data_IF_020450483897
#
_entry.id   IF_020450483897
#
_cell.length_a   1.000
_cell.length_b   1.000
_cell.length_c   1.000
_cell.angle_alpha   90.00
_cell.angle_beta   90.00
_cell.angle_gamma   90.00
#
_symmetry.space_group_name_H-M   'P 1'
#
loop_
_entity.id
_entity.type
_entity.pdbx_description
1 polymer ?
#
# COMPACT_ATOMS: atom_id res chain seq x y z
N UNK A 1 29.86 9.50 -9.82
CA UNK A 1 29.73 8.34 -9.82
C UNK A 1 27.84 8.13 -9.08
N UNK A 2 27.21 7.40 -9.85
CA UNK A 2 26.02 7.17 -9.23
C UNK A 2 25.85 6.00 -8.11
N UNK A 3 25.77 6.59 -6.95
CA UNK A 3 25.43 5.87 -5.71
C UNK A 3 24.37 4.90 -5.09
N UNK A 4 23.30 5.21 -5.84
CA UNK A 4 21.80 4.71 -5.46
C UNK A 4 21.22 4.83 -6.58
N UNK A 5 20.14 4.06 -6.59
CA UNK A 5 18.89 3.98 -7.66
C UNK A 5 17.84 3.76 -7.24
N UNK A 6 16.79 4.86 -7.41
CA UNK A 6 15.34 4.50 -7.12
C UNK A 6 14.67 3.66 -8.16
N UNK A 7 13.89 2.58 -8.02
CA UNK A 7 12.74 1.78 -8.74
C UNK A 7 11.06 2.29 -8.41
N UNK A 8 10.90 2.81 -9.07
CA UNK A 8 8.89 3.21 -8.90
C UNK A 8 8.80 1.36 -9.17
N UNK A 9 7.28 1.23 -8.54
CA UNK A 9 6.30 -0.18 -8.36
C UNK A 9 6.97 -0.71 -8.80
N UNK A 10 7.35 -2.50 -8.94
CA UNK A 10 8.18 -3.12 -10.35
C UNK A 10 7.26 -4.40 -9.97
N UNK A 11 6.33 -4.97 -9.35
CA UNK A 11 5.44 -5.35 -9.02
C UNK A 11 4.22 -5.42 -10.00
N UNK A 12 3.53 -6.64 -10.61
CA UNK A 12 2.44 -6.57 -11.13
C UNK A 12 1.36 -5.65 -10.95
N UNK A 13 0.47 -4.81 -12.17
CA UNK A 13 0.03 -3.76 -11.75
C UNK A 13 -1.00 -3.73 -12.59
N UNK A 14 -2.22 -2.84 -12.64
CA UNK A 14 -3.13 -2.36 -13.42
C UNK A 14 -3.70 -1.25 -13.53
N UNK A 15 -3.00 0.24 -13.01
CA UNK A 15 -2.80 1.29 -13.57
C UNK A 15 -2.09 1.85 -12.64
N UNK A 16 -2.20 3.29 -13.03
CA UNK A 16 -1.05 4.06 -12.35
C UNK A 16 0.09 4.58 -12.04
N UNK A 17 0.98 3.68 -13.13
CA UNK A 17 2.20 3.42 -13.27
C UNK A 17 3.19 2.54 -12.78
N UNK A 18 2.29 1.70 -12.00
CA UNK A 18 2.66 0.56 -11.11
C UNK A 18 2.22 1.15 -9.35
N UNK A 19 1.15 1.78 -9.13
CA UNK A 19 1.14 1.95 -7.72
C UNK A 19 -0.40 1.57 -7.39
N UNK A 20 -0.73 1.01 -8.29
CA UNK A 20 -2.28 -0.21 -8.29
C UNK A 20 -2.10 -1.20 -8.69
N UNK A 21 -0.95 -2.14 -7.24
CA UNK A 21 -0.41 -3.52 -7.29
C UNK A 21 -1.36 -4.45 -7.24
N UNK A 22 -1.17 -5.71 -7.93
CA UNK A 22 -2.29 -7.09 -8.46
C UNK A 22 -1.68 -7.60 -7.14
N UNK A 23 -0.20 -8.02 -7.64
CA UNK A 23 0.38 -8.94 -6.57
C UNK A 23 1.74 -8.70 -5.72
N UNK A 24 1.54 -8.36 -4.63
CA UNK A 24 2.92 -7.99 -3.70
C UNK A 24 4.22 -9.29 -3.67
N UNK A 25 3.75 -10.31 -4.15
CA UNK A 25 5.19 -11.56 -4.19
C UNK A 25 6.06 -11.29 -5.11
N UNK A 26 5.97 -11.42 -6.69
CA UNK A 26 6.45 -11.31 -7.78
C UNK A 26 6.82 -9.95 -8.52
N UNK A 27 8.34 -9.67 -8.93
CA UNK A 27 8.02 -9.13 -9.99
C UNK A 27 7.48 -9.08 -11.32
N UNK A 28 7.33 -7.98 -11.88
CA UNK A 28 6.18 -7.90 -13.43
C UNK A 28 7.17 -8.50 -14.21
N UNK A 29 6.80 -9.21 -15.09
CA UNK A 29 7.65 -10.59 -15.78
C UNK A 29 8.45 -9.57 -16.79
N UNK A 30 7.58 -8.69 -17.68
CA UNK A 30 8.13 -7.38 -18.32
C UNK A 30 9.24 -6.46 -18.26
N UNK A 31 9.40 -6.85 -17.03
CA UNK A 31 10.09 -5.46 -15.99
C UNK A 31 11.49 -6.57 -15.82
N UNK A 32 11.28 -7.79 -15.25
CA UNK A 32 12.54 -8.94 -14.49
C UNK A 32 11.81 -9.84 -13.88
N UNK A 33 12.94 -9.95 -13.02
CA UNK A 33 12.88 -11.05 -11.47
C UNK A 33 13.64 -10.39 -10.45
N UNK A 34 13.31 -11.32 -9.91
CA UNK A 34 14.23 -10.65 -8.36
C UNK A 34 15.93 -11.01 -7.97
N UNK A 35 15.89 -12.00 -9.25
CA UNK A 35 17.41 -11.77 -9.62
C UNK A 35 17.97 -10.55 -10.16
N UNK A 36 17.55 -9.48 -11.40
CA UNK A 36 17.58 -8.70 -11.47
C UNK A 36 17.61 -7.49 -10.23
N UNK A 37 16.44 -7.50 -9.60
CA UNK A 37 16.77 -6.51 -8.35
C UNK A 37 17.70 -6.72 -7.22
N UNK A 38 18.21 -8.18 -6.74
CA UNK A 38 19.47 -8.36 -6.80
C UNK A 38 20.71 -7.83 -6.65
N UNK A 39 20.77 -7.69 -8.29
CA UNK A 39 22.01 -7.57 -9.28
C UNK A 39 21.76 -5.80 -9.21
N UNK A 40 20.74 -5.30 -9.23
CA UNK A 40 21.11 -3.47 -9.04
C UNK A 40 21.40 -3.27 -7.27
N UNK A 41 21.01 -4.03 -6.62
CA UNK A 41 20.78 -4.08 -5.19
C UNK A 41 22.43 -4.35 -4.45
N UNK A 42 23.44 -4.92 -5.40
CA UNK A 42 24.65 -5.79 -5.29
C UNK A 42 25.36 -4.16 -5.82
N UNK A 43 25.41 -3.70 -6.37
CA UNK A 43 25.69 -2.50 -7.11
C UNK A 43 25.46 -0.97 -6.61
N UNK A 44 24.39 -0.57 -6.33
CA UNK A 44 24.00 0.67 -5.74
C UNK A 44 22.95 0.41 -4.53
N UNK A 45 22.99 1.49 -3.63
CA UNK A 45 22.08 1.29 -2.78
C UNK A 45 20.31 1.86 -3.53
N UNK A 46 19.81 0.49 -3.35
CA UNK A 46 18.55 0.52 -3.71
C UNK A 46 17.15 0.81 -2.92
N UNK A 47 16.42 2.00 -3.64
CA UNK A 47 15.28 2.81 -2.88
C UNK A 47 14.50 2.22 -4.22
N UNK A 48 13.38 1.40 -3.14
CA UNK A 48 11.82 0.95 -3.71
C UNK A 48 10.72 1.35 -3.14
N UNK A 49 9.82 1.62 -4.12
CA UNK A 49 8.11 2.65 -3.30
C UNK A 49 8.01 1.19 -2.62
N UNK A 50 7.52 1.43 -1.45
CA UNK A 50 6.56 0.92 -0.60
C UNK A 50 4.77 1.12 -0.65
N UNK A 51 3.88 0.52 -1.57
CA UNK A 51 2.64 1.05 -2.01
C UNK A 51 1.30 0.51 -0.26
N UNK A 52 1.24 1.14 0.70
CA UNK A 52 0.99 0.86 1.98
C UNK A 52 -0.51 0.92 1.93
N UNK A 53 -0.91 1.91 1.14
CA UNK A 53 -2.08 2.59 1.26
C UNK A 53 -3.39 1.52 0.64
N UNK A 54 -3.31 1.65 -0.60
CA UNK A 54 -4.10 0.27 -1.20
C UNK A 54 -3.66 -0.62 -1.98
N UNK A 55 -3.90 -1.05 -3.10
CA UNK A 55 -3.83 -2.21 -3.79
C UNK A 55 -4.82 -2.31 -5.00
N UNK A 56 -4.84 -3.48 -6.23
CA UNK A 56 -5.30 -2.90 -7.18
C UNK A 56 -6.68 -3.86 -6.50
N UNK A 57 -7.70 -3.31 -7.43
CA UNK A 57 -9.35 -3.56 -7.60
C UNK A 57 -9.37 -4.87 -8.22
N UNK A 58 -8.49 -5.35 -8.70
CA UNK A 58 -8.40 -6.74 -9.74
C UNK A 58 -7.15 -7.66 -8.89
N UNK A 59 -6.71 -7.18 -7.24
CA UNK A 59 -5.18 -8.19 -7.01
C UNK A 59 -6.53 -9.33 -6.73
N UNK A 60 -5.86 -10.47 -6.40
CA UNK A 60 -6.32 -11.61 -5.24
C UNK A 60 -7.19 -11.42 -4.18
N UNK A 61 -6.19 -10.55 -3.40
CA UNK A 61 -6.96 -10.14 -2.16
C UNK A 61 -8.04 -9.32 -2.45
N UNK A 62 -8.49 -8.47 -3.00
CA UNK A 62 -9.65 -7.91 -3.31
C UNK A 62 -11.10 -8.68 -4.14
N UNK A 63 -10.83 -10.24 -5.18
CA UNK A 63 -11.54 -10.94 -4.92
C UNK A 63 -11.71 -11.59 -4.18
N UNK A 64 -11.06 -11.76 -3.10
CA UNK A 64 -10.91 -12.57 -2.08
C UNK A 64 -12.11 -12.03 -1.11
N UNK A 65 -11.79 -10.73 -1.25
CA UNK A 65 -12.93 -9.73 -0.16
C UNK A 65 -14.32 -9.90 -0.69
N UNK A 66 -14.51 -9.60 -2.04
CA UNK A 66 -16.04 -9.96 -3.38
C UNK A 66 -16.77 -11.48 -2.32
N UNK A 67 -15.40 -12.07 -2.24
CA UNK A 67 -16.42 -13.72 -1.80
C UNK A 67 -16.19 -14.06 -0.34
N UNK A 68 -16.15 -13.62 0.23
CA UNK A 68 -16.10 -13.25 1.74
C UNK A 68 -14.89 -14.98 1.78
N UNK A 69 -13.71 -14.33 1.14
CA UNK A 69 -12.94 -15.63 1.28
C UNK A 69 -11.34 -15.28 1.97
N UNK A 70 -10.51 -15.54 2.60
CA UNK A 70 -9.12 -15.05 3.22
C UNK A 70 -8.29 -15.50 2.03
N UNK A 71 -6.63 -14.90 2.37
CA UNK A 71 -6.49 -13.62 2.63
C UNK A 71 -7.53 -12.78 1.73
N UNK A 72 -7.86 -11.76 2.52
CA UNK A 72 -8.81 -10.56 2.00
C UNK A 72 -9.49 -9.93 2.58
N UNK A 73 -10.45 -10.95 3.09
CA UNK A 73 -11.60 -10.55 3.51
C UNK A 73 -12.11 -9.51 4.43
N UNK A 74 -11.24 -9.64 5.33
CA UNK A 74 -11.72 -8.21 5.65
C UNK A 74 -10.15 -7.26 5.47
N UNK A 75 -9.95 -7.07 4.40
CA UNK A 75 -8.42 -6.46 4.27
C UNK A 75 -8.73 -4.94 4.03
N UNK A 76 -10.20 -4.68 3.30
CA UNK A 76 -10.49 -3.10 2.92
C UNK A 76 -11.22 -2.57 4.03
N UNK A 77 -11.16 -1.06 3.61
CA UNK A 77 -11.92 0.07 4.57
C UNK A 77 -13.10 0.00 3.87
N UNK A 78 -14.20 -0.27 4.19
CA UNK A 78 -15.64 -0.30 4.11
C UNK A 78 -16.53 1.32 5.17
N UNK A 79 -17.12 1.85 4.57
CA UNK A 79 -18.02 2.73 5.22
C UNK A 79 -19.47 2.48 4.54
N UNK A 80 -20.42 2.93 4.79
CA UNK A 80 -21.78 3.45 4.56
C UNK A 80 -22.00 4.64 3.71
N UNK A 81 -22.74 4.92 2.47
CA UNK A 81 -22.87 5.70 2.13
C UNK A 81 -23.76 7.07 2.69
N UNK A 82 -24.42 6.73 3.91
CA UNK A 82 -25.31 7.63 5.01
C UNK A 82 -23.95 8.03 5.78
N UNK A 83 -23.02 7.58 5.83
CA UNK A 83 -21.96 8.35 6.85
C UNK A 83 -21.35 9.56 6.41
N UNK A 84 -20.97 10.77 7.14
CA UNK A 84 -20.82 12.28 6.69
C UNK A 84 -18.85 12.32 6.78
N UNK A 85 -18.80 11.67 5.30
CA UNK A 85 -17.41 12.32 4.38
C UNK A 85 -16.84 13.40 4.14
N UNK A 86 -17.69 14.69 4.54
CA UNK A 86 -17.61 15.98 3.94
C UNK A 86 -16.03 16.43 4.29
N UNK A 87 -15.29 16.01 5.64
CA UNK A 87 -13.99 16.22 6.28
C UNK A 87 -13.25 15.73 5.51
N UNK A 88 -13.29 14.57 4.64
CA UNK A 88 -12.07 13.73 4.29
C UNK A 88 -11.24 14.96 3.02
N UNK A 89 -10.40 14.90 3.41
CA UNK A 89 -9.45 15.49 2.13
C UNK A 89 -8.11 14.47 1.01
N UNK A 90 -8.65 14.97 0.11
CA UNK A 90 -7.94 13.91 -0.78
C UNK A 90 -7.66 14.76 -1.91
N UNK A 91 -6.50 13.92 -2.94
CA UNK A 91 -6.16 14.57 -4.13
C UNK A 91 -6.86 14.43 -5.18
N UNK A 92 -7.99 13.71 -5.21
CA UNK A 92 -8.83 13.12 -6.31
C UNK A 92 -10.80 13.86 -6.34
N UNK A 93 -11.13 14.21 -7.45
CA UNK A 93 -12.25 14.23 -7.15
C UNK A 93 -13.64 13.65 -7.58
N UNK A 94 -13.20 12.37 -8.09
CA UNK A 94 -14.24 11.11 -8.02
C UNK A 94 -14.42 10.52 -6.69
N UNK A 95 -15.78 9.83 -7.17
CA UNK A 95 -16.46 9.97 -5.78
C UNK A 95 -15.51 8.59 -4.91
N UNK A 96 -15.24 9.35 -3.43
CA UNK A 96 -14.55 8.50 -2.41
C UNK A 96 -15.04 6.73 -2.38
N UNK A 97 -16.24 6.79 -2.43
CA UNK A 97 -16.76 5.16 -2.60
C UNK A 97 -17.35 4.77 -3.59
N UNK A 98 -16.52 3.29 -3.79
CA UNK A 98 -17.08 2.65 -4.71
C UNK A 98 -17.92 1.53 -4.12
N UNK A 99 -19.12 1.28 -4.93
CA UNK A 99 -20.22 0.02 -4.91
C UNK A 99 -20.04 -0.91 -5.18
N UNK A 100 -19.68 -2.36 -4.54
CA UNK A 100 -19.11 -3.45 -4.99
C UNK A 100 -20.14 -4.53 -4.40
N UNK A 101 -20.54 -5.29 -5.07
CA UNK A 101 -20.98 -6.82 -5.02
C UNK A 101 -20.18 -7.54 -4.46
N UNK A 102 -20.70 -8.33 -2.81
CA UNK A 102 -20.18 -9.09 -2.64
C UNK A 102 -21.24 -10.09 -2.27
N UNK A 103 -20.57 -11.55 -1.75
CA UNK A 103 -21.21 -12.84 -1.29
C UNK A 103 -21.85 -12.61 -0.15
N UNK A 104 -22.30 -11.23 0.35
CA UNK A 104 -22.64 -11.32 1.82
C UNK A 104 -23.64 -9.91 1.47
N UNK A 105 -23.57 -9.41 0.39
CA UNK A 105 -24.82 -8.49 -0.33
C UNK A 105 -23.40 -7.25 -0.40
N UNK A 106 -23.93 -5.86 -0.93
CA UNK A 106 -23.46 -4.45 -1.38
C UNK A 106 -22.23 -4.31 -0.09
N UNK A 107 -21.72 -3.92 -0.79
CA UNK A 107 -20.61 -2.84 0.31
C UNK A 107 -20.02 -1.88 -0.23
N UNK A 108 -19.50 -0.87 0.27
CA UNK A 108 -18.84 0.72 -0.28
C UNK A 108 -17.43 0.37 0.10
N UNK A 109 -16.38 0.36 -1.02
CA UNK A 109 -15.15 0.23 -0.37
C UNK A 109 -14.63 1.60 -0.84
N UNK A 110 -13.78 2.15 0.10
CA UNK A 110 -13.11 3.62 0.37
C UNK A 110 -11.76 3.60 -1.03
N UNK A 111 -12.06 4.72 -1.39
CA UNK A 111 -10.95 4.78 -2.70
C UNK A 111 -10.69 5.78 -2.51
N UNK A 112 -9.46 6.37 -1.82
CA UNK A 112 -8.95 7.72 -1.93
C UNK A 112 -8.48 7.98 -2.95
N UNK A 113 -7.72 7.02 -4.25
CA UNK A 113 -6.56 7.97 -5.69
C UNK A 113 -7.75 7.31 -6.55
N UNK A 114 -8.57 6.33 -6.85
CA UNK A 114 -9.34 5.60 -8.22
C UNK A 114 -9.90 4.29 -7.29
N UNK A 115 -11.21 4.55 -8.36
CA UNK A 115 -11.67 3.29 -7.91
C UNK A 115 -10.99 1.64 -8.86
N UNK A 116 -10.05 2.19 -9.46
CA UNK A 116 -9.03 0.96 -9.29
C UNK A 116 -7.57 0.59 -8.12
N UNK A 117 -8.27 1.52 -7.39
CA UNK A 117 -7.18 1.39 -6.27
C UNK A 117 -8.26 1.64 -4.92
N UNK A 118 -8.17 0.01 -4.23
CA UNK A 118 -8.65 0.19 -3.00
C UNK A 118 -8.32 -0.03 -2.10
N UNK A 119 -8.75 0.82 -0.73
CA UNK A 119 -7.70 0.95 -0.04
C UNK A 119 -7.84 0.31 1.49
N UNK A 120 -6.96 0.05 2.01
CA UNK A 120 -6.30 -1.33 2.97
C UNK A 120 -6.58 -1.04 4.34
N UNK A 121 -7.51 -1.67 4.98
CA UNK A 121 -7.95 -1.63 6.47
C UNK A 121 -6.66 -1.76 7.41
N UNK A 122 -6.11 -0.99 7.87
CA UNK A 122 -4.45 -1.05 8.51
C UNK A 122 -5.34 -1.18 10.32
N UNK A 123 -6.87 -0.90 10.58
CA UNK A 123 -7.34 -1.56 12.18
C UNK A 123 -6.91 -3.12 12.46
N UNK A 124 -6.80 -4.35 10.79
CA UNK A 124 -6.95 -5.41 10.90
C UNK A 124 -5.48 -5.69 10.97
N UNK A 125 -4.92 -6.15 12.13
CA UNK A 125 -3.42 -6.92 12.42
C UNK A 125 -3.08 -7.21 10.90
N UNK A 126 -4.03 -8.40 10.44
CA UNK A 126 -3.15 -9.36 9.26
C UNK A 126 -3.25 -8.30 8.31
N UNK A 127 -3.46 -6.92 8.19
CA UNK A 127 -3.31 -6.16 6.94
C UNK A 127 -1.42 -5.89 7.17
N UNK A 128 -1.49 -5.58 8.47
CA UNK A 128 -0.16 -5.11 9.29
C UNK A 128 1.08 -6.15 8.61
N UNK A 129 0.58 -7.52 9.42
CA UNK A 129 1.07 -8.23 8.90
C UNK A 129 1.76 -8.93 7.56
N UNK A 130 0.98 -8.82 6.53
CA UNK A 130 1.27 -8.93 5.16
C UNK A 130 2.42 -7.89 4.87
N UNK A 131 2.34 -6.76 5.14
CA UNK A 131 3.18 -5.58 5.01
C UNK A 131 4.53 -5.85 5.24
N UNK A 132 4.06 -6.41 6.86
CA UNK A 132 5.84 -7.02 7.42
C UNK A 132 6.25 -8.57 6.29
N UNK A 133 5.69 -8.77 6.18
CA UNK A 133 6.28 -10.13 4.95
C UNK A 133 6.71 -9.53 3.74
N UNK A 134 5.88 -8.65 3.02
CA UNK A 134 6.54 -7.80 1.98
C UNK A 134 7.76 -6.86 2.30
N UNK A 135 8.08 -6.34 3.11
CA UNK A 135 9.26 -5.67 3.78
C UNK A 135 10.24 -6.79 3.77
N UNK A 136 10.45 -7.47 4.23
CA UNK A 136 11.02 -8.78 4.81
C UNK A 136 11.20 -9.33 3.48
N UNK A 137 10.90 -9.50 2.53
CA UNK A 137 10.66 -9.55 0.95
C UNK A 137 12.08 -8.98 0.20
N UNK A 138 11.57 -7.20 0.56
CA UNK A 138 12.09 -6.40 -0.49
C UNK A 138 13.15 -6.26 0.26
N UNK A 139 13.76 -6.58 1.81
CA UNK A 139 15.33 -7.10 2.79
C UNK A 139 15.71 -7.91 2.01
N UNK A 140 15.31 -8.87 1.92
CA UNK A 140 15.74 -10.37 1.63
C UNK A 140 16.32 -10.38 0.04
N UNK A 141 16.07 -9.16 -0.65
CA UNK A 141 16.35 -8.91 -1.88
C UNK A 141 17.35 -7.55 -2.09
N UNK A 142 17.44 -6.63 -1.04
CA UNK A 142 18.79 -5.92 -0.77
C UNK A 142 18.39 -4.85 -0.67
N UNK A 143 17.41 -4.18 -1.03
CA UNK A 143 16.46 -3.12 -0.55
C UNK A 143 16.62 -2.42 0.52
N UNK A 144 17.32 -1.03 0.75
CA UNK A 144 17.45 -0.80 1.78
C UNK A 144 17.01 0.63 2.10
N UNK A 145 16.09 1.55 1.45
CA UNK A 145 15.39 2.35 1.48
C UNK A 145 14.21 2.39 0.91
N UNK A 146 12.86 2.43 1.53
CA UNK A 146 11.89 2.45 1.27
C UNK A 146 10.98 3.81 1.22
N UNK A 147 10.27 4.25 0.32
CA UNK A 147 9.88 5.29 -0.30
C UNK A 147 8.29 4.70 0.27
N UNK A 148 7.64 5.54 1.32
CA UNK A 148 6.35 5.11 1.81
C UNK A 148 5.11 5.93 0.66
N UNK A 149 4.86 5.12 0.28
CA UNK A 149 3.84 6.24 -0.73
C UNK A 149 2.24 6.20 -0.23
N UNK A 150 2.12 7.25 -0.59
CA UNK A 150 0.49 7.94 0.00
C UNK A 150 0.24 7.36 1.11
N UNK A 151 1.54 8.22 2.15
CA UNK A 151 1.49 7.81 4.08
C UNK A 151 0.49 8.30 4.85
N UNK A 152 0.38 9.59 4.11
CA UNK A 152 -0.27 10.61 5.34
C UNK A 152 -2.10 10.04 5.03
N UNK A 153 -2.46 9.08 3.82
CA UNK A 153 -4.06 8.67 4.35
C UNK A 153 -4.25 7.31 4.50
N UNK A 154 -3.42 6.49 5.07
CA UNK A 154 -3.58 5.42 5.89
C UNK A 154 -4.63 4.74 6.82
N UNK A 155 -4.04 5.64 7.60
CA UNK A 155 -5.53 5.54 8.27
C UNK A 155 -6.84 6.48 8.54
N UNK A 156 -8.09 5.58 8.36
CA UNK A 156 -9.07 6.66 8.25
C UNK A 156 -9.88 6.47 9.23
N UNK A 157 -10.54 7.53 9.66
CA UNK A 157 -11.65 7.78 10.83
C UNK A 157 -12.77 8.68 10.49
N UNK A 158 -13.98 8.20 10.17
CA UNK A 158 -15.18 9.23 9.55
C UNK A 158 -14.97 10.26 10.98
N UNK A 159 -15.75 11.66 9.91
CA UNK A 159 -15.43 12.83 11.02
C UNK A 159 -14.27 13.31 11.28
N UNK A 160 -12.91 12.89 10.54
CA UNK A 160 -12.17 13.67 10.36
C UNK A 160 -11.62 13.94 8.78
N UNK A 161 -10.72 14.37 9.02
CA UNK A 161 -10.30 14.92 7.61
C UNK A 161 -9.17 13.88 6.78
N UNK A 162 -9.08 12.27 8.00
CA UNK A 162 -8.21 11.10 7.11
C UNK A 162 -6.67 11.60 6.52
N UNK A 163 -6.41 12.80 6.98
CA UNK A 163 -4.74 13.08 6.61
C UNK A 163 -3.84 13.15 7.81
N UNK A 164 -2.85 12.47 7.89
CA UNK A 164 -1.72 12.80 9.40
C UNK A 164 -2.42 12.48 10.17
N UNK A 165 -3.60 11.34 10.44
CA UNK A 165 -3.67 10.87 11.63
C UNK A 165 -2.98 10.99 12.71
N UNK A 166 -2.72 10.71 13.94
CA UNK A 166 -1.93 10.13 15.35
C UNK A 166 -2.01 8.75 14.69
N UNK A 167 -2.75 7.00 14.34
CA UNK A 167 -2.41 6.34 14.12
C UNK A 167 -1.75 6.16 12.84
N UNK A 168 -1.50 6.92 11.87
CA UNK A 168 -0.68 6.72 10.62
C UNK A 168 0.57 6.96 10.77
N UNK A 169 0.42 8.39 12.00
CA UNK A 169 2.33 8.19 12.59
C UNK A 169 2.38 6.98 13.46
N UNK A 170 2.00 6.49 14.07
CA UNK A 170 1.93 4.84 14.90
C UNK A 170 2.64 3.95 14.02
N UNK A 171 1.65 3.87 12.83
CA UNK A 171 2.04 3.08 11.69
C UNK A 171 3.31 2.83 11.32
N UNK A 172 3.90 4.38 11.18
CA UNK A 172 5.34 4.90 10.64
C UNK A 172 6.61 4.27 11.64
N UNK A 173 6.09 4.63 12.15
CA UNK A 173 6.63 4.42 13.45
C UNK A 173 7.36 2.77 13.96
N UNK A 174 6.47 2.08 13.94
CA UNK A 174 6.23 0.56 13.82
C UNK A 174 6.69 -0.04 12.63
N UNK A 175 6.77 0.52 11.89
CA UNK A 175 7.61 -0.54 10.53
C UNK A 175 8.89 0.59 10.76
N UNK A 176 9.35 1.35 10.84
CA UNK A 176 10.78 1.79 10.80
C UNK A 176 11.11 1.05 12.69
N UNK A 177 10.77 0.78 12.82
CA UNK A 177 11.22 0.26 14.25
C UNK A 177 11.44 -1.42 13.86
N UNK A 178 10.61 -1.89 12.96
CA UNK A 178 10.84 -3.43 12.64
C UNK A 178 11.96 -3.57 11.65
N UNK A 179 11.82 -2.64 10.52
CA UNK A 179 12.88 -2.88 9.17
C UNK A 179 14.31 -1.95 10.28
N UNK A 180 14.35 -1.17 11.02
CA UNK A 180 15.79 -1.09 11.80
C UNK A 180 16.31 -1.96 12.37
N UNK A 181 15.52 -2.66 13.14
CA UNK A 181 15.85 -4.13 14.07
C UNK A 181 16.17 -5.02 12.93
N UNK A 182 15.29 -5.22 11.68
CA UNK A 182 15.68 -6.20 10.79
C UNK A 182 17.06 -6.22 9.78
N UNK A 183 17.19 -4.64 9.57
CA UNK A 183 18.80 -4.05 8.92
C UNK A 183 18.74 -3.12 9.58
N UNK A 184 20.12 -2.66 10.32
CA UNK A 184 20.10 -1.09 10.83
C UNK A 184 20.82 0.19 9.72
N UNK A 185 21.03 -0.60 8.94
CA UNK A 185 21.41 0.88 7.48
C UNK A 185 20.30 0.98 6.70
N UNK A 186 18.86 0.22 6.78
CA UNK A 186 17.54 0.21 6.28
C UNK A 186 17.16 1.74 6.64
N UNK A 187 16.20 2.30 5.64
CA UNK A 187 15.71 3.54 6.14
C UNK A 187 14.11 4.06 5.44
N UNK A 188 13.73 4.99 6.40
CA UNK A 188 12.44 4.98 5.38
C UNK A 188 12.60 6.09 5.43
N UNK A 189 11.97 6.47 3.85
CA UNK A 189 11.38 8.03 3.37
C UNK A 189 9.93 8.11 3.17
N UNK A 190 9.52 8.95 3.84
CA UNK A 190 7.59 9.17 3.81
C UNK A 190 7.20 10.21 1.83
N UNK A 191 6.70 10.11 1.61
CA UNK A 191 6.00 10.83 0.69
C UNK A 191 4.66 12.17 1.09
N UNK A 192 5.60 13.08 0.94
CA UNK A 192 5.06 14.37 1.93
C UNK A 192 3.64 15.53 0.87
N UNK A 193 3.84 14.78 -0.12
CA UNK A 193 3.02 15.86 -1.20
C UNK A 193 1.79 15.78 -0.41
N UNK A 194 1.30 16.60 0.45
CA UNK A 194 0.30 17.02 0.97
C UNK A 194 0.19 18.46 0.40
N UNK A 195 -1.46 18.52 -0.02
CA UNK A 195 -1.67 20.03 -0.63
C UNK A 195 -1.47 20.72 0.44
#
# INVERSE_FOLDING_TARGET
SISGVHTLPFYPFTSDDGFSVLDYSSVNESLGDWNDINAIANNYSLMADLVVNHCSARSPWFENFKQGRDPGHRFFYTASPEDDLSAVVRPRTNDLLREVETSTGTQYVWCTFSHDQVDLNFRNPEVLKQFVSIIKQYLDNGVRIFRLDAIAFLWKEIGTNCLNLAQTHAMVRLYRALIEQAQHDAIIITETNIP
#
